data_IF_792608012950
#
_entry.id   IF_792608012950
#
_cell.length_a   1.000
_cell.length_b   1.000
_cell.length_c   1.000
_cell.angle_alpha   90.00
_cell.angle_beta   90.00
_cell.angle_gamma   90.00
#
_symmetry.space_group_name_H-M   'P 1'
#
loop_
_entity.id
_entity.type
_entity.pdbx_description
1 polymer ?
#
# COMPACT_ATOMS: atom_id res chain seq x y z
N UNK A 1 -46.09 2.59 -3.09
CA UNK A 1 -45.73 4.40 -2.39
C UNK A 1 -45.37 4.48 -1.09
N UNK A 2 -46.08 4.09 -0.31
CA UNK A 2 -46.15 4.29 1.33
C UNK A 2 -44.85 3.77 1.93
N UNK A 3 -44.63 2.60 1.44
CA UNK A 3 -43.01 1.92 1.70
C UNK A 3 -41.57 2.89 1.23
N UNK A 4 -41.77 2.84 0.25
CA UNK A 4 -41.31 4.09 -0.79
C UNK A 4 -40.63 5.46 0.18
N UNK A 5 -42.03 6.13 0.52
CA UNK A 5 -41.92 7.17 1.42
C UNK A 5 -41.51 7.33 2.41
N UNK A 6 -41.78 6.28 3.00
CA UNK A 6 -40.58 5.54 4.58
C UNK A 6 -39.41 4.85 4.38
N UNK A 7 -39.16 4.97 3.10
CA UNK A 7 -37.64 4.37 2.71
C UNK A 7 -37.50 2.91 2.96
N UNK A 8 -38.12 2.06 3.45
CA UNK A 8 -38.55 0.36 3.31
C UNK A 8 -38.58 0.39 2.23
N UNK A 9 -38.57 0.54 1.17
CA UNK A 9 -38.48 0.05 -0.55
C UNK A 9 -37.84 0.79 -1.19
N UNK A 10 -37.04 0.49 -2.35
CA UNK A 10 -36.11 0.97 -3.11
C UNK A 10 -37.47 1.43 -4.49
N UNK A 11 -36.80 2.54 -4.81
CA UNK A 11 -37.51 2.71 -5.96
C UNK A 11 -37.02 2.15 -7.25
N UNK A 12 -37.36 1.12 -7.78
CA UNK A 12 -36.77 0.26 -8.92
C UNK A 12 -37.08 0.98 -10.68
N UNK A 13 -36.19 0.71 -11.34
CA UNK A 13 -36.30 1.22 -12.70
C UNK A 13 -37.93 1.30 -12.94
N UNK A 14 -38.41 0.38 -12.57
CA UNK A 14 -40.39 0.42 -13.42
C UNK A 14 -40.93 1.21 -12.72
N UNK A 15 -40.44 1.67 -11.94
CA UNK A 15 -41.32 2.45 -10.68
C UNK A 15 -41.06 3.84 -10.96
N UNK A 16 -39.92 4.26 -11.28
CA UNK A 16 -39.15 4.81 -11.59
C UNK A 16 -39.59 5.81 -13.38
N UNK A 17 -40.18 4.56 -14.01
CA UNK A 17 -40.98 5.13 -15.45
C UNK A 17 -42.45 5.33 -15.13
N UNK A 18 -42.82 4.91 -13.65
CA UNK A 18 -44.44 4.81 -13.69
C UNK A 18 -43.94 6.63 -12.93
N UNK A 19 -43.76 6.38 -12.06
CA UNK A 19 -43.82 8.12 -11.30
C UNK A 19 -43.30 8.83 -12.74
N UNK A 20 -42.61 9.16 -13.72
CA UNK A 20 -42.19 10.06 -14.61
C UNK A 20 -43.90 10.01 -15.59
N UNK A 21 -44.59 8.93 -15.75
CA UNK A 21 -45.95 9.04 -16.29
C UNK A 21 -46.60 10.01 -15.65
N UNK A 22 -46.69 9.65 -14.19
CA UNK A 22 -47.72 10.24 -13.16
C UNK A 22 -47.35 12.12 -12.84
N UNK A 23 -46.01 12.23 -12.83
CA UNK A 23 -45.53 13.40 -11.85
C UNK A 23 -44.71 14.42 -13.11
N UNK A 24 -44.59 13.87 -14.39
CA UNK A 24 -43.82 14.57 -15.35
C UNK A 24 -42.52 14.82 -15.11
N UNK A 25 -41.51 13.81 -14.27
CA UNK A 25 -40.59 14.24 -14.19
C UNK A 25 -39.79 13.17 -14.22
N UNK A 26 -38.35 13.26 -15.55
CA UNK A 26 -37.70 12.02 -15.73
C UNK A 26 -37.71 11.02 -15.11
N UNK A 27 -37.57 9.58 -15.36
CA UNK A 27 -37.23 8.38 -14.43
C UNK A 27 -36.03 8.26 -14.14
N UNK A 28 -35.22 9.15 -15.03
CA UNK A 28 -34.02 9.25 -14.53
C UNK A 28 -33.35 10.15 -13.32
N UNK A 29 -33.93 11.12 -13.03
CA UNK A 29 -34.05 11.82 -11.75
C UNK A 29 -34.50 11.02 -10.80
N UNK A 30 -35.24 10.01 -10.78
CA UNK A 30 -35.68 8.98 -9.46
C UNK A 30 -34.85 7.78 -9.65
N UNK A 31 -34.22 7.68 -10.56
CA UNK A 31 -33.48 6.12 -10.57
C UNK A 31 -31.83 7.04 -9.62
N UNK A 32 -31.56 8.49 -9.70
CA UNK A 32 -30.50 8.91 -9.49
C UNK A 32 -30.79 9.37 -7.95
N UNK A 33 -31.63 10.09 -7.45
CA UNK A 33 -32.16 9.67 -6.01
C UNK A 33 -32.17 8.52 -5.36
N UNK A 34 -32.57 7.53 -6.16
CA UNK A 34 -32.57 6.40 -5.12
C UNK A 34 -31.30 6.09 -5.55
N UNK A 35 -30.24 6.13 -6.23
CA UNK A 35 -28.63 5.90 -6.08
C UNK A 35 -28.37 6.81 -5.05
N UNK A 36 -28.11 7.74 -5.22
CA UNK A 36 -27.82 8.23 -4.05
C UNK A 36 -28.21 8.55 -2.67
N UNK A 37 -29.35 8.07 -2.19
CA UNK A 37 -29.85 7.71 -1.06
C UNK A 37 -29.78 6.29 -0.88
N UNK A 38 -29.00 5.52 -1.02
CA UNK A 38 -28.43 4.12 -0.95
C UNK A 38 -26.82 4.00 -0.68
N UNK A 39 -26.08 5.18 -1.46
CA UNK A 39 -25.06 5.60 -1.58
C UNK A 39 -24.60 6.17 0.09
N UNK A 40 -25.58 6.87 0.17
CA UNK A 40 -25.63 7.48 1.63
C UNK A 40 -25.68 6.72 2.81
N UNK A 41 -26.74 5.95 2.84
CA UNK A 41 -27.09 5.39 4.00
C UNK A 41 -25.80 3.72 3.93
N UNK A 42 -25.17 3.08 2.76
CA UNK A 42 -23.92 2.36 2.82
C UNK A 42 -22.80 3.15 3.94
N UNK A 43 -22.63 4.45 3.45
CA UNK A 43 -21.41 5.19 3.49
C UNK A 43 -21.68 5.42 4.99
N UNK A 44 -22.92 5.83 6.16
CA UNK A 44 -23.49 5.99 7.03
C UNK A 44 -22.99 4.68 7.88
N UNK A 45 -23.55 3.31 7.32
CA UNK A 45 -23.15 1.75 7.69
C UNK A 45 -21.64 1.71 7.62
N UNK A 46 -20.92 1.98 7.09
CA UNK A 46 -19.53 2.05 7.19
C UNK A 46 -19.05 2.47 8.11
N UNK A 47 -19.42 4.20 8.23
CA UNK A 47 -19.18 4.92 9.45
C UNK A 47 -19.28 4.58 10.45
N UNK A 48 -20.26 3.62 10.94
CA UNK A 48 -20.66 3.14 12.19
C UNK A 48 -20.25 1.82 12.52
N UNK A 49 -19.60 1.16 11.62
CA UNK A 49 -19.33 -0.14 11.65
C UNK A 49 -17.10 0.50 11.90
N UNK A 50 -16.36 1.35 11.06
CA UNK A 50 -15.31 1.37 11.73
C UNK A 50 -15.60 2.05 12.69
N UNK A 51 -16.52 3.19 13.18
CA UNK A 51 -16.17 3.26 14.62
C UNK A 51 -15.92 2.45 15.81
N UNK A 52 -16.47 1.39 15.24
CA UNK A 52 -16.52 0.56 16.36
C UNK A 52 -14.93 -0.20 16.47
N UNK A 53 -14.11 -0.20 14.99
CA UNK A 53 -13.27 -0.70 14.97
C UNK A 53 -11.69 0.15 15.04
N UNK A 54 -11.92 1.25 15.41
CA UNK A 54 -11.17 2.40 15.35
C UNK A 54 -9.81 2.03 16.34
N UNK A 55 -9.85 0.85 17.35
CA UNK A 55 -8.68 0.47 18.26
C UNK A 55 -7.69 -0.20 17.35
N UNK A 56 -8.19 -0.61 16.75
CA UNK A 56 -7.29 -1.27 15.16
C UNK A 56 -6.26 -0.51 15.25
N UNK A 57 -6.08 1.06 14.88
CA UNK A 57 -5.10 2.08 14.50
C UNK A 57 -3.92 1.61 15.43
N UNK A 58 -4.20 1.58 16.72
CA UNK A 58 -3.32 1.25 18.01
C UNK A 58 -2.15 0.56 17.05
N UNK A 59 -2.44 -0.36 16.57
CA UNK A 59 -1.40 -1.53 16.32
C UNK A 59 -0.80 -0.52 14.90
N UNK A 60 -0.76 0.77 14.62
CA UNK A 60 0.01 0.78 14.03
C UNK A 60 1.28 2.18 13.79
N UNK A 61 1.98 2.46 13.49
CA UNK A 61 2.90 3.77 13.59
C UNK A 61 2.55 4.77 12.19
N UNK A 62 0.94 4.92 13.11
CA UNK A 62 0.90 6.13 12.01
C UNK A 62 1.27 7.33 12.24
N UNK A 63 1.68 8.01 13.52
CA UNK A 63 2.63 9.53 13.06
C UNK A 63 4.28 9.06 12.25
N UNK A 64 4.41 8.54 12.61
CA UNK A 64 5.70 7.83 11.41
C UNK A 64 5.69 7.71 9.63
N UNK A 65 4.21 6.94 9.89
CA UNK A 65 3.61 6.92 8.35
C UNK A 65 3.12 8.11 7.82
N UNK A 66 2.72 9.31 8.48
CA UNK A 66 1.86 10.15 8.52
C UNK A 66 3.35 11.71 8.30
N UNK A 67 4.06 11.02 8.97
CA UNK A 67 5.25 12.11 8.66
C UNK A 67 5.73 11.84 7.18
N UNK A 68 6.27 10.50 6.65
CA UNK A 68 6.96 10.19 5.70
C UNK A 68 6.15 10.31 4.58
N UNK A 69 4.69 11.01 4.94
CA UNK A 69 3.86 11.07 3.72
C UNK A 69 3.22 9.89 3.07
N UNK A 70 3.05 8.77 3.93
CA UNK A 70 2.61 7.30 3.59
C UNK A 70 0.69 7.12 3.22
N UNK A 71 0.36 7.90 4.09
CA UNK A 71 -0.86 8.32 4.41
C UNK A 71 -0.88 9.90 5.09
N UNK A 72 -2.24 10.34 4.61
CA UNK A 72 -2.72 11.29 5.03
C UNK A 72 -3.24 11.53 6.94
N UNK A 73 -2.71 12.66 7.38
CA UNK A 73 -2.98 12.72 8.91
C UNK A 73 -4.91 13.60 8.76
N UNK A 74 -5.57 12.46 9.58
CA UNK A 74 -6.87 12.78 9.37
C UNK A 74 -6.94 13.29 11.53
N UNK A 75 -7.71 14.59 11.29
CA UNK A 75 -8.43 15.03 13.08
C UNK A 75 -9.40 13.81 13.46
N UNK A 76 -10.04 13.05 12.61
CA UNK A 76 -11.38 12.03 13.36
C UNK A 76 -10.42 10.41 12.71
N UNK A 77 -10.83 9.84 13.70
CA UNK A 77 -10.46 8.70 13.82
C UNK A 77 -11.13 7.71 12.77
N UNK A 78 -12.29 7.84 12.44
CA UNK A 78 -12.90 6.63 11.10
C UNK A 78 -11.99 7.10 9.50
N UNK A 79 -12.44 8.56 9.45
CA UNK A 79 -11.19 8.66 8.07
C UNK A 79 -9.88 8.64 8.45
N UNK A 80 -9.22 8.02 9.34
CA UNK A 80 -7.51 7.80 9.63
C UNK A 80 -7.59 6.07 9.40
N UNK A 81 -8.49 5.70 9.91
CA UNK A 81 -8.83 3.93 9.39
C UNK A 81 -9.06 3.71 8.20
N UNK A 82 -10.31 4.88 7.21
CA UNK A 82 -10.16 4.63 6.20
C UNK A 82 -8.74 4.77 4.99
N UNK A 83 -7.68 5.75 5.70
CA UNK A 83 -6.58 6.16 4.66
C UNK A 83 -5.61 4.90 5.15
N UNK A 84 -5.95 3.81 6.48
CA UNK A 84 -5.05 2.85 6.50
C UNK A 84 -5.17 2.24 5.37
N UNK A 85 -6.60 1.77 5.88
CA UNK A 85 -7.30 0.41 4.74
C UNK A 85 -7.38 1.03 2.88
N UNK A 86 -6.98 2.18 2.79
CA UNK A 86 -6.79 2.60 1.57
C UNK A 86 -5.31 2.10 1.49
N UNK A 87 -4.46 2.69 2.39
CA UNK A 87 -3.04 2.66 2.19
C UNK A 87 -2.55 0.60 1.91
N UNK A 88 -3.22 0.14 2.73
CA UNK A 88 -2.66 -1.54 2.49
C UNK A 88 -3.74 -2.32 1.72
N UNK A 89 -4.82 -1.62 0.62
CA UNK A 89 -5.80 -2.20 -0.41
C UNK A 89 -6.55 -3.24 0.03
N UNK A 90 -7.36 -3.25 1.52
CA UNK A 90 -8.33 -3.52 1.70
C UNK A 90 -9.97 -3.35 2.14
N UNK A 91 -10.54 -3.98 2.20
CA UNK A 91 -12.09 -3.37 2.72
C UNK A 91 -12.40 -3.14 4.02
N UNK A 92 -11.49 -3.73 4.87
CA UNK A 92 -11.75 -3.83 6.45
C UNK A 92 -10.93 -4.47 7.11
N UNK A 93 -10.82 -4.06 8.33
CA UNK A 93 -9.36 -4.46 9.35
C UNK A 93 -9.41 -5.72 9.99
N UNK A 94 -10.58 -6.38 9.14
CA UNK A 94 -10.95 -7.91 9.18
C UNK A 94 -10.27 -8.68 8.44
N UNK A 95 -9.78 -7.88 7.21
CA UNK A 95 -8.73 -8.62 6.05
C UNK A 95 -7.22 -8.12 6.17
N UNK A 96 -6.59 -8.21 7.41
CA UNK A 96 -5.59 -7.52 8.25
C UNK A 96 -4.31 -8.97 7.82
N UNK A 97 -5.01 -10.11 8.48
CA UNK A 97 -4.42 -11.39 8.31
C UNK A 97 -4.19 -11.83 6.72
N UNK A 98 -4.88 -11.56 6.00
CA UNK A 98 -4.58 -11.96 4.72
C UNK A 98 -3.45 -10.73 3.91
N UNK A 99 -2.96 -9.73 4.58
CA UNK A 99 -1.98 -8.88 3.83
C UNK A 99 -0.91 -9.37 4.99
N UNK A 100 -0.96 -9.31 6.33
CA UNK A 100 0.30 -10.26 7.22
C UNK A 100 0.57 -11.48 5.93
N UNK A 101 -0.46 -12.07 6.01
CA UNK A 101 0.22 -13.53 5.02
C UNK A 101 1.11 -13.30 3.69
N UNK A 102 0.40 -12.54 3.09
CA UNK A 102 0.75 -11.91 1.49
C UNK A 102 1.90 -11.21 1.21
N UNK A 103 2.44 -10.51 3.11
CA UNK A 103 3.59 -9.65 2.46
C UNK A 103 4.77 -10.54 3.73
N UNK A 104 3.95 -10.89 4.38
CA UNK A 104 4.75 -11.61 5.33
C UNK A 104 5.57 -13.10 4.86
N UNK A 105 4.84 -13.85 4.26
CA UNK A 105 5.46 -15.35 3.29
C UNK A 105 6.34 -14.93 2.52
N UNK A 106 6.27 -13.53 1.84
CA UNK A 106 7.26 -13.10 0.55
C UNK A 106 8.26 -13.06 0.84
N UNK A 107 8.83 -12.55 2.47
CA UNK A 107 9.83 -12.29 2.97
C UNK A 107 10.31 -13.34 3.88
N UNK A 108 11.91 -13.91 3.10
CA UNK A 108 12.81 -14.21 4.09
C UNK A 108 13.30 -13.92 5.43
N UNK A 109 12.66 -13.56 6.36
CA UNK A 109 13.26 -13.21 7.63
C UNK A 109 14.48 -14.08 8.48
N UNK A 110 15.41 -13.67 8.01
CA UNK A 110 16.29 -13.92 9.32
C UNK A 110 16.16 -12.83 10.34
N UNK A 111 15.17 -13.39 11.35
CA UNK A 111 15.12 -13.03 12.64
C UNK A 111 15.88 -13.12 13.18
N UNK A 112 16.69 -12.02 14.00
CA UNK A 112 17.58 -12.10 14.89
C UNK A 112 16.93 -12.36 16.11
N UNK A 113 16.69 -13.48 16.80
CA UNK A 113 15.89 -13.87 17.68
C UNK A 113 15.98 -12.99 19.39
N UNK A 114 17.14 -12.16 18.90
CA UNK A 114 17.74 -11.14 20.21
C UNK A 114 16.40 -10.11 20.19
N UNK A 115 15.61 -9.87 19.18
CA UNK A 115 15.13 -8.31 19.21
C UNK A 115 13.51 -8.56 18.61
N UNK A 116 12.62 -7.41 19.40
CA UNK A 116 11.22 -7.78 19.48
C UNK A 116 11.29 -6.34 17.81
N UNK A 117 10.46 -7.31 16.72
CA UNK A 117 10.26 -6.59 15.80
C UNK A 117 8.22 -6.51 15.75
N UNK A 118 8.04 -5.39 15.44
CA UNK A 118 6.85 -4.86 15.41
C UNK A 118 6.38 -5.22 13.58
N UNK A 119 5.51 -6.39 13.57
CA UNK A 119 4.82 -6.96 12.79
C UNK A 119 4.31 -6.00 11.66
N UNK A 120 3.59 -4.68 12.28
CA UNK A 120 2.50 -4.11 12.00
C UNK A 120 3.34 -2.78 11.26
N UNK A 121 4.72 -2.39 11.76
CA UNK A 121 5.60 -1.92 11.34
C UNK A 121 5.89 -1.98 10.06
N UNK A 122 6.51 -3.70 10.39
CA UNK A 122 7.26 -4.10 8.89
C UNK A 122 6.36 -4.11 8.22
N UNK A 123 5.26 -4.99 7.89
CA UNK A 123 4.31 -5.00 6.96
C UNK A 123 4.25 -3.63 6.67
N UNK A 124 4.28 -2.60 7.10
CA UNK A 124 3.54 -1.53 6.32
C UNK A 124 4.56 -0.88 5.92
N UNK A 125 6.23 -0.86 6.38
CA UNK A 125 7.33 -0.67 5.46
C UNK A 125 7.45 -1.52 4.03
N UNK A 126 7.22 -3.27 3.77
CA UNK A 126 6.83 -3.73 3.17
C UNK A 126 5.94 -3.49 1.72
N UNK A 127 4.76 -2.56 2.57
CA UNK A 127 3.63 -1.98 1.38
C UNK A 127 4.12 -0.69 0.89
N UNK A 128 4.80 0.10 1.58
CA UNK A 128 5.01 0.69 0.85
C UNK A 128 6.06 0.91 0.04
N UNK A 129 7.43 0.11 -0.28
CA UNK A 129 8.18 -0.48 -1.04
C UNK A 129 7.38 -1.45 -1.88
N UNK A 130 6.44 -2.05 -2.25
CA UNK A 130 5.72 -2.78 -2.85
C UNK A 130 5.05 -1.31 -3.83
N UNK A 131 4.19 0.15 -3.10
CA UNK A 131 3.80 0.55 -3.63
C UNK A 131 4.42 1.27 -4.49
N UNK A 132 5.75 1.94 -3.90
CA UNK A 132 6.68 2.74 -4.73
C UNK A 132 7.20 1.96 -6.14
N UNK A 133 7.74 0.60 -5.79
CA UNK A 133 7.99 -0.14 -6.78
C UNK A 133 7.34 -0.36 -8.16
N UNK A 134 5.73 -0.29 -7.67
CA UNK A 134 4.64 0.11 -8.97
C UNK A 134 4.61 0.66 -9.92
N UNK A 135 5.18 1.85 -9.14
CA UNK A 135 5.52 3.05 -10.13
C UNK A 135 6.75 3.37 -11.07
N UNK A 136 7.76 2.33 -10.69
CA UNK A 136 8.61 1.84 -11.48
C UNK A 136 8.17 1.12 -12.54
N UNK A 137 8.86 1.44 -14.04
CA UNK A 137 8.86 0.86 -15.48
C UNK A 137 9.93 0.06 -15.79
N UNK A 138 9.75 -1.12 -15.46
CA UNK A 138 11.29 -2.24 -15.71
C UNK A 138 11.05 -2.80 -16.68
N UNK A 139 12.19 -3.33 -17.20
CA UNK A 139 12.12 -4.14 -18.21
C UNK A 139 11.60 -5.59 -17.46
N UNK A 140 11.74 -6.65 -18.58
CA UNK A 140 11.60 -7.76 -17.87
C UNK A 140 12.53 -8.55 -17.49
N UNK A 141 12.82 -9.79 -16.42
CA UNK A 141 13.91 -9.72 -15.86
C UNK A 141 14.87 -10.46 -16.38
N UNK A 142 15.85 -10.35 -16.26
CA UNK A 142 16.92 -11.14 -17.28
C UNK A 142 18.20 -11.53 -16.35
N UNK A 143 17.88 -12.70 -15.04
CA UNK A 143 19.37 -12.82 -14.37
C UNK A 143 20.97 -12.82 -14.62
N UNK A 144 20.97 -13.05 -15.87
CA UNK A 144 22.37 -12.88 -16.66
C UNK A 144 22.86 -11.32 -16.47
N UNK A 145 22.10 -10.50 -17.26
CA UNK A 145 22.10 -9.16 -17.31
C UNK A 145 22.56 -8.93 -15.90
N UNK A 146 21.50 -9.15 -14.95
CA UNK A 146 21.21 -8.28 -13.83
C UNK A 146 22.87 -8.78 -12.97
N UNK A 147 23.32 -10.45 -13.06
CA UNK A 147 24.40 -10.73 -12.91
C UNK A 147 25.76 -9.81 -13.46
N UNK A 148 25.85 -9.39 -14.68
CA UNK A 148 26.75 -9.04 -15.61
C UNK A 148 26.65 -7.57 -14.65
N UNK A 149 25.29 -6.46 -14.81
CA UNK A 149 25.19 -5.06 -14.22
C UNK A 149 25.94 -5.16 -12.49
N UNK A 150 25.71 -6.21 -11.65
CA UNK A 150 26.27 -6.06 -10.03
C UNK A 150 27.58 -5.89 -9.90
N UNK A 151 28.33 -6.31 -11.29
CA UNK A 151 30.01 -6.32 -11.39
C UNK A 151 29.71 -4.67 -12.05
N UNK A 152 29.68 -4.14 -12.20
CA UNK A 152 29.49 -2.56 -12.51
C UNK A 152 29.08 -1.66 -11.19
N UNK A 153 27.63 -2.30 -10.78
CA UNK A 153 27.15 -1.59 -9.72
C UNK A 153 28.93 -1.02 -8.66
N UNK A 154 29.45 -2.39 -8.68
CA UNK A 154 30.53 -2.29 -7.46
C UNK A 154 31.48 -0.99 -7.67
N UNK A 155 31.32 -0.07 -8.66
CA UNK A 155 32.12 0.96 -9.26
C UNK A 155 31.68 2.11 -8.59
N UNK A 156 29.98 2.20 -7.99
CA UNK A 156 28.85 3.68 -7.61
C UNK A 156 29.26 3.28 -5.92
N UNK A 157 30.25 2.32 -5.56
CA UNK A 157 30.48 2.65 -4.24
C UNK A 157 31.55 4.09 -4.17
N UNK A 158 32.40 4.58 -4.62
CA UNK A 158 32.95 5.91 -3.95
C UNK A 158 32.40 6.85 -4.93
N UNK A 159 30.65 6.70 -5.43
CA UNK A 159 30.22 7.73 -5.69
C UNK A 159 29.30 8.60 -4.66
N UNK A 160 28.68 9.78 -4.99
CA UNK A 160 28.20 10.42 -3.81
C UNK A 160 27.11 9.68 -4.13
N UNK A 161 26.26 9.86 -3.02
CA UNK A 161 24.33 9.46 -2.60
C UNK A 161 23.63 9.86 -3.88
N UNK A 162 23.68 11.16 -4.25
CA UNK A 162 22.79 11.10 -5.42
C UNK A 162 23.20 10.95 -6.53
N UNK A 163 24.37 10.74 -6.92
CA UNK A 163 24.97 9.95 -8.36
C UNK A 163 24.37 8.39 -8.24
N UNK A 164 24.94 7.88 -7.20
CA UNK A 164 25.01 6.37 -7.20
C UNK A 164 23.01 5.96 -7.03
N UNK A 165 22.73 6.52 -6.39
CA UNK A 165 21.18 6.45 -6.00
C UNK A 165 20.33 5.70 -7.57
N UNK A 166 20.27 7.48 -8.39
CA UNK A 166 20.11 7.34 -9.20
C UNK A 166 20.75 6.39 -10.66
N UNK A 167 21.84 5.83 -10.45
CA UNK A 167 22.21 4.88 -11.42
C UNK A 167 22.13 3.49 -10.83
N UNK A 168 22.24 3.24 -9.50
CA UNK A 168 21.51 2.24 -9.18
C UNK A 168 20.40 1.34 -9.81
N UNK A 169 19.41 2.71 -9.69
CA UNK A 169 17.89 2.61 -10.05
C UNK A 169 18.07 2.23 -11.74
N UNK A 170 19.09 2.99 -12.02
CA UNK A 170 18.34 3.13 -13.82
C UNK A 170 19.09 1.78 -13.77
N UNK A 171 20.42 1.41 -13.23
CA UNK A 171 21.03 -0.03 -14.05
C UNK A 171 20.09 -1.41 -13.60
N UNK A 172 19.21 -1.59 -12.61
CA UNK A 172 18.80 -2.72 -11.87
C UNK A 172 17.14 -2.45 -12.74
N UNK A 173 16.85 -1.35 -13.16
CA UNK A 173 14.96 -1.20 -14.07
C UNK A 173 15.59 -1.58 -15.07
N UNK A 174 16.83 -1.38 -16.26
CA UNK A 174 17.02 -2.63 -17.02
C UNK A 174 17.09 -3.57 -17.38
N UNK A 175 17.56 -4.63 -15.62
CA UNK A 175 17.53 -6.05 -15.47
C UNK A 175 16.35 -6.19 -14.78
N UNK A 176 15.15 -5.85 -14.94
CA UNK A 176 13.64 -6.21 -14.34
C UNK A 176 13.91 -6.18 -12.62
N UNK A 177 14.98 -5.42 -12.13
CA UNK A 177 14.51 -5.44 -10.87
C UNK A 177 14.03 -3.73 -9.97
N UNK A 178 13.62 -3.33 -9.61
CA UNK A 178 12.89 -2.04 -9.12
C UNK A 178 13.72 -2.28 -7.65
N UNK A 179 14.64 -1.23 -7.65
CA UNK A 179 15.00 -0.72 -6.29
C UNK A 179 14.43 0.15 -5.79
N UNK A 180 13.88 0.55 -4.15
CA UNK A 180 13.37 1.25 -3.55
C UNK A 180 13.79 1.81 -2.06
N UNK A 181 14.48 2.60 -2.12
CA UNK A 181 14.58 3.42 -0.74
C UNK A 181 13.49 4.00 0.07
N UNK A 182 13.42 3.42 1.62
CA UNK A 182 12.00 3.14 2.14
C UNK A 182 12.80 3.42 3.80
N UNK A 183 12.33 4.71 3.95
CA UNK A 183 12.61 5.22 5.34
C UNK A 183 12.06 4.17 6.32
N UNK A 184 12.72 3.92 7.34
CA UNK A 184 12.37 2.59 8.71
C UNK A 184 11.32 3.44 9.25
N UNK A 185 10.21 2.28 9.57
CA UNK A 185 9.25 2.87 10.58
C UNK A 185 10.06 2.36 12.07
N UNK A 186 9.61 3.03 13.02
CA UNK A 186 9.90 2.46 14.43
C UNK A 186 10.47 0.90 14.73
N UNK A 187 10.68 0.21 15.21
CA UNK A 187 10.72 -1.06 15.20
C UNK A 187 10.27 -1.78 14.58
N UNK A 188 11.24 -1.97 12.88
CA UNK A 188 11.38 -2.33 11.93
C UNK A 188 12.18 -3.53 11.71
N UNK A 189 13.66 -2.09 11.98
CA UNK A 189 15.01 -2.95 12.81
C UNK A 189 15.28 -4.03 11.16
N UNK A 190 15.01 -3.61 9.89
CA UNK A 190 14.92 -4.43 8.64
C UNK A 190 15.63 -3.52 7.67
N UNK A 191 17.14 -3.95 7.11
CA UNK A 191 18.11 -2.99 6.44
C UNK A 191 17.84 -3.45 4.70
N UNK A 192 17.32 -4.39 4.40
CA UNK A 192 16.79 -4.61 3.33
C UNK A 192 15.86 -5.70 3.26
N UNK A 193 15.24 -6.22 2.00
CA UNK A 193 13.82 -7.23 1.61
C UNK A 193 14.12 -7.30 0.21
N UNK A 194 13.93 -8.45 0.05
CA UNK A 194 14.56 -8.97 -1.89
C UNK A 194 12.57 -10.00 -1.90
N UNK A 195 12.06 -9.48 -3.19
CA UNK A 195 10.86 -10.08 -3.26
C UNK A 195 10.14 -10.18 -4.68
N UNK A 196 9.57 -11.14 -5.49
CA UNK A 196 8.91 -11.08 -6.78
C UNK A 196 7.77 -10.17 -6.72
N UNK A 197 7.28 -8.80 -7.55
CA UNK A 197 6.47 -8.55 -7.66
C UNK A 197 5.72 -9.21 -8.65
N UNK A 198 6.08 -9.75 -9.79
CA UNK A 198 5.76 -10.65 -10.75
C UNK A 198 6.46 -11.68 -11.04
N UNK A 199 6.61 -12.56 -11.83
CA UNK A 199 7.34 -13.18 -12.44
C UNK A 199 8.39 -12.90 -13.45
N UNK A 200 8.47 -11.62 -14.07
CA UNK A 200 9.32 -10.82 -14.85
C UNK A 200 10.12 -9.38 -13.70
N UNK A 201 9.54 -9.34 -12.47
CA UNK A 201 9.93 -7.87 -11.86
C UNK A 201 10.44 -8.25 -10.41
N UNK A 202 11.19 -8.10 -9.96
CA UNK A 202 12.02 -8.54 -8.79
C UNK A 202 12.03 -6.87 -7.66
N UNK A 203 12.08 -6.88 -7.05
CA UNK A 203 11.95 -5.58 -5.85
C UNK A 203 13.16 -6.11 -5.00
N UNK A 204 14.04 -4.85 -4.91
CA UNK A 204 15.42 -4.83 -3.72
C UNK A 204 14.43 -3.67 -3.38
N UNK A 205 14.42 -3.93 -1.86
CA UNK A 205 13.87 -2.79 -0.72
C UNK A 205 14.64 -2.22 0.15
N UNK A 206 14.84 -1.03 0.18
CA UNK A 206 16.58 -0.64 1.17
C UNK A 206 16.20 -0.03 2.26
N UNK A 207 16.36 0.05 3.44
CA UNK A 207 16.23 1.33 4.83
C UNK A 207 16.96 2.25 4.26
N UNK A 208 16.64 3.30 5.08
CA UNK A 208 17.73 4.27 4.99
C UNK A 208 18.32 4.50 6.70
N UNK A 209 18.11 3.19 7.23
CA UNK A 209 18.47 2.97 8.83
C UNK A 209 19.73 3.34 8.81
N UNK A 210 20.91 2.85 8.75
CA UNK A 210 22.28 3.04 8.66
C UNK A 210 22.71 4.63 8.10
N UNK A 211 23.34 5.66 7.87
CA UNK A 211 23.13 6.77 7.37
C UNK A 211 24.78 6.22 6.74
N UNK A 212 25.48 5.47 6.49
CA UNK A 212 26.39 5.20 6.41
C UNK A 212 26.20 4.60 4.85
N UNK A 213 27.28 4.84 3.59
CA UNK A 213 27.65 4.44 2.54
C UNK A 213 27.83 3.04 2.48
N UNK A 214 28.96 2.52 3.15
CA UNK A 214 28.79 1.08 3.31
C UNK A 214 27.93 -0.10 3.97
N UNK A 215 26.75 0.50 4.89
CA UNK A 215 25.95 -0.08 5.48
C UNK A 215 24.47 -0.61 4.42
N UNK A 216 24.73 0.51 3.57
CA UNK A 216 23.72 0.36 2.52
C UNK A 216 24.15 -0.63 1.13
N UNK A 217 25.36 -0.42 0.69
CA UNK A 217 25.84 -1.17 0.01
C UNK A 217 25.69 -2.80 0.34
N UNK A 218 26.14 -2.71 1.42
CA UNK A 218 26.12 -4.12 2.33
C UNK A 218 24.87 -4.68 2.07
N UNK A 219 23.85 -3.94 2.65
CA UNK A 219 22.20 -4.43 2.39
C UNK A 219 22.15 -4.79 1.19
N UNK A 220 22.65 -3.81 -0.14
CA UNK A 220 22.33 -4.17 -1.64
C UNK A 220 22.48 -5.30 -1.93
N UNK A 221 23.97 -5.49 -1.71
CA UNK A 221 24.47 -7.19 -2.56
C UNK A 221 24.10 -7.97 -1.45
N UNK A 222 23.70 -7.90 -0.53
CA UNK A 222 22.94 -8.96 0.09
C UNK A 222 21.87 -9.48 -0.23
N UNK A 223 21.38 -8.45 -0.78
CA UNK A 223 19.62 -8.72 -0.99
C UNK A 223 19.71 -8.92 -2.13
N UNK A 224 20.57 -8.83 -3.47
CA UNK A 224 20.64 -9.24 -4.20
C UNK A 224 21.16 -10.46 -5.16
N UNK A 225 22.03 -11.04 -3.81
CA UNK A 225 22.73 -12.58 -3.70
C UNK A 225 21.82 -13.49 -4.14
#
# INVERSE_FOLDING_TARGET
>A
INEIIKGKAPITPKMAIELERVLDVPATFWNNRERQYRETLARLEEHARLQEQVEWLGDFPINAMTKWGWIEKCKKKVPQVQEVLKFFGIASPERWPDVMERLGSQVAFRKSEALEVDNHALIAWLRKGELDAKEILCEKYNEKRFQDTLHTIRYLSVEPPKVFQHELKQMCMACGVAVVFVPELPKTRVSGATRWLTPNKALIQLSLRYKSDDHLWFSFFHEAG
#
